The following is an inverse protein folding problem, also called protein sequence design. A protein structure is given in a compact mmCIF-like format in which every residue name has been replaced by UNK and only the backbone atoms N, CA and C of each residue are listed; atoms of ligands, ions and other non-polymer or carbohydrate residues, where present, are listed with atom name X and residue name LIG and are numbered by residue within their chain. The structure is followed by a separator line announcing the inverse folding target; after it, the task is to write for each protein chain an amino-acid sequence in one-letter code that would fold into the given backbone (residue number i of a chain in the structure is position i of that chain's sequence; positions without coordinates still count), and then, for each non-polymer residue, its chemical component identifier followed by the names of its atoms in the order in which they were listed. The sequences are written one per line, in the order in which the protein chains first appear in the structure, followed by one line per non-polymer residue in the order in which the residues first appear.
data_IF_961595211111
#
_entry.id   IF_961595211111
#
_cell.length_a   1.000
_cell.length_b   1.000
_cell.length_c   1.000
_cell.angle_alpha   90.00
_cell.angle_beta   90.00
_cell.angle_gamma   90.00
#
_symmetry.space_group_name_H-M   'P 1'
#
loop_
_entity.id
_entity.type
_entity.pdbx_description
1 polymer ?
#
# COMPACT_ATOMS: atom_id res chain seq x y z
N UNK A 1 -7.08 24.73 -5.40
CA UNK A 1 -7.38 23.35 -6.13
C UNK A 1 -6.68 22.87 -7.01
N UNK A 2 -5.86 22.32 -6.35
CA UNK A 2 -4.86 21.46 -7.08
C UNK A 2 -5.60 20.08 -7.87
N UNK A 3 -4.60 19.46 -8.63
CA UNK A 3 -5.59 18.29 -9.32
C UNK A 3 -4.38 17.44 -9.16
N UNK A 4 -4.15 16.28 -8.81
CA UNK A 4 -3.39 14.74 -8.19
C UNK A 4 -3.67 13.93 -9.21
N UNK A 5 -2.73 13.36 -10.21
CA UNK A 5 -2.52 12.17 -10.43
C UNK A 5 -2.39 11.31 -9.40
N UNK A 6 -3.02 9.93 -9.55
CA UNK A 6 -2.89 8.90 -8.22
C UNK A 6 -2.92 7.60 -9.53
N UNK A 7 -1.60 7.13 -9.20
CA UNK A 7 -1.58 5.68 -10.13
C UNK A 7 -1.98 4.40 -9.22
N UNK A 8 -2.41 3.83 -9.68
CA UNK A 8 -2.65 2.66 -8.92
C UNK A 8 -3.76 3.01 -7.76
N UNK A 9 -4.65 4.02 -7.97
CA UNK A 9 -6.09 4.32 -7.38
C UNK A 9 -7.21 3.76 -7.09
N UNK A 10 -7.05 2.57 -7.76
CA UNK A 10 -8.37 1.42 -7.66
C UNK A 10 -7.82 0.25 -6.43
N UNK A 11 -6.73 0.63 -6.25
CA UNK A 11 -6.13 -0.50 -5.42
C UNK A 11 -6.25 -0.47 -3.89
N UNK A 12 -5.26 -0.78 -2.56
CA UNK A 12 -6.15 -0.69 -1.08
C UNK A 12 -5.69 0.63 -1.44
N UNK A 13 -4.45 1.04 -0.63
CA UNK A 13 -3.89 2.15 -0.37
C UNK A 13 -4.46 3.56 -1.39
N UNK A 14 -4.02 2.98 -2.72
CA UNK A 14 -4.69 3.88 -3.78
C UNK A 14 -5.87 4.68 -3.30
N UNK A 15 -6.96 3.48 -3.23
CA UNK A 15 -8.00 3.97 -3.02
C UNK A 15 -8.45 4.89 -1.57
N UNK A 16 -7.87 4.62 -0.81
CA UNK A 16 -7.68 5.29 0.69
C UNK A 16 -7.27 6.83 0.12
N UNK A 17 -6.21 6.94 -0.67
CA UNK A 17 -5.72 8.22 -0.95
C UNK A 17 -6.65 8.78 -1.46
N UNK A 18 -7.49 8.27 -3.05
CA UNK A 18 -8.51 8.96 -3.70
C UNK A 18 -9.89 9.25 -2.92
N UNK A 19 -10.34 8.52 -1.70
CA UNK A 19 -11.15 8.66 -1.22
C UNK A 19 -11.04 10.24 0.42
N UNK A 20 -9.80 10.19 0.69
CA UNK A 20 -9.72 11.25 1.43
C UNK A 20 -8.97 12.58 0.99
N UNK A 21 -8.32 12.24 -0.56
CA UNK A 21 -8.40 13.74 -0.89
C UNK A 21 -9.98 14.24 -1.65
N UNK A 22 -10.50 13.45 -1.68
CA UNK A 22 -11.89 14.26 -2.64
C UNK A 22 -13.13 14.24 -1.45
N UNK A 23 -12.83 13.30 0.36
CA UNK A 23 -13.93 13.87 0.98
C UNK A 23 -13.32 15.13 2.02
N UNK A 24 -11.82 15.14 2.05
CA UNK A 24 -11.00 16.06 3.13
C UNK A 24 -10.64 17.16 2.38
N UNK A 25 -10.54 17.21 1.48
CA UNK A 25 -9.80 18.82 0.86
C UNK A 25 -10.57 18.70 -0.16
N UNK A 26 -10.12 20.14 -1.21
CA UNK A 26 -10.92 21.11 -2.40
C UNK A 26 -9.70 20.36 -3.48
N UNK A 27 -9.08 19.51 -3.33
CA UNK A 27 -8.40 19.54 -4.42
C UNK A 27 -9.31 18.58 -5.26
N UNK A 28 -8.87 18.27 -6.71
CA UNK A 28 -8.97 16.95 -8.05
C UNK A 28 -8.42 15.71 -7.48
N UNK A 29 -8.93 14.80 -7.97
CA UNK A 29 -8.18 13.57 -8.40
C UNK A 29 -8.55 12.89 -9.82
N UNK A 30 -6.70 12.24 -10.79
CA UNK A 30 -7.34 11.60 -11.92
C UNK A 30 -6.30 10.65 -11.41
N UNK A 31 -7.48 9.18 -11.33
CA UNK A 31 -7.18 7.59 -10.74
C UNK A 31 -6.10 7.21 -12.42
N UNK A 32 -5.25 6.55 -12.46
CA UNK A 32 -4.84 6.07 -13.43
C UNK A 32 -3.95 4.58 -12.83
N UNK A 33 -5.44 3.48 -13.56
CA UNK A 33 -4.87 1.89 -13.17
C UNK A 33 -5.31 1.49 -14.23
N UNK A 34 -4.72 0.16 -14.42
CA UNK A 34 -4.87 -1.10 -15.33
C UNK A 34 -5.97 -1.76 -15.33
N UNK A 35 -6.65 -1.88 -13.71
CA UNK A 35 -7.17 -2.94 -13.00
C UNK A 35 -6.87 -4.30 -13.23
N UNK A 36 -5.68 -4.25 -12.81
CA UNK A 36 -5.65 -6.18 -12.02
C UNK A 36 -5.80 -6.35 -11.26
N UNK A 37 -5.94 -8.00 -10.88
CA UNK A 37 -6.24 -8.44 -9.36
C UNK A 37 -6.96 -7.88 -8.46
N UNK A 38 -5.84 -7.22 -7.92
CA UNK A 38 -6.16 -6.13 -7.08
C UNK A 38 -7.10 -4.88 -6.94
N UNK A 39 -6.76 -4.38 -8.27
CA UNK A 39 -8.09 -3.23 -8.51
C UNK A 39 -9.43 -3.00 -8.70
N UNK A 40 -9.66 -2.28 -7.70
CA UNK A 40 -11.64 -2.54 -7.31
C UNK A 40 -12.02 -1.39 -7.69
N UNK A 41 -12.90 -0.92 -8.64
CA UNK A 41 -13.70 0.08 -8.90
C UNK A 41 -14.96 0.15 -7.38
N UNK A 42 -15.57 -0.52 -7.45
CA UNK A 42 -16.09 -0.42 -5.75
C UNK A 42 -16.03 0.05 -4.82
N UNK A 43 -14.49 0.23 -4.69
CA UNK A 43 -13.74 0.92 -3.51
C UNK A 43 -13.64 2.64 -3.71
N UNK A 44 -13.66 3.00 -5.08
CA UNK A 44 -14.03 4.23 -4.87
C UNK A 44 -15.46 4.33 -5.11
N UNK A 45 -16.27 3.74 -5.32
CA UNK A 45 -17.59 4.08 -5.61
C UNK A 45 -17.98 5.35 -4.78
N UNK A 46 -17.67 5.33 -3.37
CA UNK A 46 -18.49 6.98 -2.90
C UNK A 46 -17.58 8.38 -3.34
N UNK A 47 -16.76 8.10 -4.05
CA UNK A 47 -16.46 9.08 -4.69
C UNK A 47 -16.62 8.94 -6.59
N UNK A 48 -16.92 8.56 -6.96
CA UNK A 48 -16.86 8.05 -8.61
C UNK A 48 -18.11 9.01 -9.23
N UNK A 49 -19.14 10.05 -8.53
CA UNK A 49 -19.79 11.00 -8.39
C UNK A 49 -19.43 12.33 -8.49
N UNK A 50 -18.14 12.39 -7.58
CA UNK A 50 -17.39 13.69 -7.86
C UNK A 50 -17.31 14.41 -9.31
N UNK A 51 -17.76 15.38 -9.29
CA UNK A 51 -16.97 16.37 -10.23
C UNK A 51 -15.52 16.59 -10.47
N UNK A 52 -14.63 16.26 -9.28
CA UNK A 52 -13.39 16.67 -8.90
C UNK A 52 -12.51 15.19 -9.05
N UNK A 53 -13.76 14.15 -9.44
CA UNK A 53 -13.21 12.34 -9.97
C UNK A 53 -13.20 12.48 -11.16
N UNK A 54 -11.86 11.80 -11.90
CA UNK A 54 -11.69 11.33 -12.89
C UNK A 54 -10.68 9.74 -13.10
N UNK A 55 -11.43 9.14 -13.79
CA UNK A 55 -10.57 7.54 -13.98
C UNK A 55 -9.80 7.48 -15.54
N UNK A 56 -8.64 6.91 -15.34
CA UNK A 56 -8.41 6.45 -16.87
C UNK A 56 -7.80 4.99 -16.61
N UNK A 57 -8.12 4.09 -17.48
CA UNK A 57 -7.99 2.67 -17.33
C UNK A 57 -6.62 2.22 -18.37
N UNK A 58 -5.44 2.47 -17.70
CA UNK A 58 -4.51 2.50 -18.35
C UNK A 58 -3.28 2.06 -17.87
N UNK A 59 -2.47 1.23 -18.32
CA UNK A 59 -1.14 0.67 -17.86
C UNK A 59 -0.34 1.60 -17.87
N UNK A 60 0.85 1.74 -16.39
CA UNK A 60 2.13 2.98 -16.49
C UNK A 60 3.23 2.56 -16.86
N UNK A 61 2.77 1.21 -17.75
CA UNK A 61 3.88 0.63 -18.84
C UNK A 61 3.51 1.51 -20.27
N UNK A 62 2.46 1.88 -20.57
CA UNK A 62 1.91 2.59 -21.73
C UNK A 62 2.47 3.84 -21.65
N UNK A 63 3.67 4.64 -22.07
CA UNK A 63 3.92 5.67 -22.10
C UNK A 63 3.21 7.14 -23.06
N UNK A 64 2.74 6.58 -24.22
CA UNK A 64 1.87 7.23 -24.82
C UNK A 64 1.02 7.75 -24.46
N UNK A 65 0.25 6.71 -23.74
CA UNK A 65 -1.37 6.82 -22.70
C UNK A 65 -1.06 8.07 -21.94
N UNK A 66 -0.05 7.80 -20.89
CA UNK A 66 0.31 8.61 -19.80
C UNK A 66 0.67 10.11 -20.68
N UNK A 67 1.70 10.15 -21.82
CA UNK A 67 1.92 11.22 -22.45
C UNK A 67 0.06 12.40 -22.28
N UNK A 68 -0.48 11.23 -22.81
CA UNK A 68 -1.93 11.86 -23.35
C UNK A 68 -2.66 12.68 -21.62
N UNK A 69 -2.44 11.70 -20.95
CA UNK A 69 -2.94 12.27 -19.60
C UNK A 69 -2.00 13.22 -19.28
N UNK A 70 -1.10 13.53 -19.10
CA UNK A 70 -0.40 14.82 -18.70
C UNK A 70 -1.03 16.25 -19.24
N UNK A 71 -1.12 16.04 -21.15
CA UNK A 71 -1.59 16.75 -21.38
C UNK A 71 -3.16 17.63 -21.40
N UNK A 72 -3.99 16.19 -21.22
CA UNK A 72 -5.21 16.49 -21.00
C UNK A 72 -5.75 16.97 -19.61
N UNK A 73 -5.19 16.52 -18.62
CA UNK A 73 -5.31 16.65 -17.02
C UNK A 73 -4.41 17.60 -16.50
N UNK A 74 -3.35 18.28 -16.77
CA UNK A 74 -2.31 19.00 -16.68
C UNK A 74 -2.18 18.94 -15.08
N UNK A 75 -1.63 17.44 -14.40
CA UNK A 75 -2.02 17.80 -12.72
C UNK A 75 -0.52 18.16 -12.46
N UNK A 76 -0.69 19.07 -11.04
CA UNK A 76 -0.23 19.60 -10.14
C UNK A 76 1.07 18.60 -9.62
N UNK A 77 0.79 17.32 -9.19
CA UNK A 77 1.46 16.63 -8.80
C UNK A 77 0.73 14.95 -8.93
N UNK A 78 2.09 14.04 -8.88
CA UNK A 78 1.73 12.53 -8.98
C UNK A 78 2.07 11.87 -7.80
N UNK A 79 1.33 11.22 -7.40
CA UNK A 79 1.51 10.23 -6.29
C UNK A 79 1.37 8.72 -6.84
N UNK A 80 2.60 7.90 -6.94
CA UNK A 80 2.69 6.95 -7.52
C UNK A 80 2.41 5.89 -6.47
N UNK A 81 1.37 5.09 -6.55
CA UNK A 81 1.16 3.69 -5.85
C UNK A 81 0.68 2.76 -6.91
N UNK A 82 0.63 2.63 -8.24
CA UNK A 82 0.63 1.53 -8.38
C UNK A 82 2.41 0.49 -8.84
N UNK A 83 1.87 -0.25 -8.36
CA UNK A 83 2.97 -1.64 -8.10
C UNK A 83 2.09 -2.96 -8.05
N UNK A 84 3.18 -3.94 -8.38
CA UNK A 84 3.03 -5.11 -7.94
C UNK A 84 3.53 -5.59 -7.00
N UNK A 85 1.99 -6.04 -5.40
CA UNK A 85 2.97 -6.06 -4.03
C UNK A 85 2.56 -7.13 -3.42
N UNK A 86 2.59 -8.07 -4.06
CA UNK A 86 2.24 -9.52 -3.18
C UNK A 86 3.92 -10.08 -3.24
N UNK A 87 4.62 -10.75 -2.20
CA UNK A 87 6.06 -11.09 -2.00
C UNK A 87 5.68 -12.42 -2.56
N UNK A 88 4.54 -13.48 -2.04
CA UNK A 88 4.78 -14.43 -2.53
C UNK A 88 4.51 -14.76 -4.30
N UNK A 89 3.39 -13.80 -4.71
CA UNK A 89 3.70 -13.93 -6.24
C UNK A 89 4.40 -13.39 -6.60
N UNK A 90 5.96 -12.33 -6.41
CA UNK A 90 6.76 -12.12 -6.67
C UNK A 90 7.92 -13.41 -6.79
N UNK A 91 7.86 -14.02 -5.88
CA UNK A 91 8.50 -16.06 -5.68
C UNK A 91 7.79 -16.42 -6.48
N UNK A 92 6.54 -16.80 -6.93
CA UNK A 92 6.31 -17.47 -8.22
C UNK A 92 6.32 -17.16 -9.72
N UNK A 93 6.25 -15.65 -10.06
CA UNK A 93 6.68 -14.74 -11.09
C UNK A 93 7.15 -13.60 -11.31
N UNK A 94 8.57 -13.41 -10.71
CA UNK A 94 8.98 -12.25 -10.83
C UNK A 94 9.19 -11.00 -11.62
N UNK A 95 9.01 -11.66 -12.85
CA UNK A 95 9.27 -10.77 -14.27
C UNK A 95 7.90 -9.39 -14.33
N UNK A 96 6.78 -9.72 -13.78
CA UNK A 96 5.80 -8.96 -13.63
C UNK A 96 5.85 -7.83 -12.41
N UNK A 97 6.39 -8.15 -11.77
CA UNK A 97 7.23 -7.01 -10.68
C UNK A 97 8.19 -5.87 -11.41
N UNK A 98 9.78 -6.87 -12.05
CA UNK A 98 10.44 -6.02 -12.33
C UNK A 98 9.30 -4.61 -13.63
N UNK A 99 8.66 -5.58 -14.89
CA UNK A 99 7.42 -4.80 -15.15
C UNK A 99 7.40 -3.38 -15.04
N UNK A 100 6.39 -3.92 -13.78
CA UNK A 100 5.70 -3.20 -13.36
C UNK A 100 6.29 -2.13 -12.65
N UNK A 101 7.00 -2.42 -11.49
CA UNK A 101 7.44 -1.79 -10.17
C UNK A 101 8.67 -0.83 -10.94
N UNK A 102 9.55 -1.41 -11.99
CA UNK A 102 10.85 -0.47 -12.65
C UNK A 102 10.21 -0.17 -14.01
N UNK A 103 9.49 -0.76 -15.13
CA UNK A 103 9.63 -0.21 -16.10
C UNK A 103 8.57 0.73 -16.50
N UNK A 104 7.40 0.47 -15.73
CA UNK A 104 6.21 0.94 -14.93
C UNK A 104 6.67 2.65 -14.69
N UNK A 105 7.47 2.24 -13.65
CA UNK A 105 7.80 3.47 -12.51
C UNK A 105 8.62 4.71 -13.77
N UNK A 106 10.15 3.86 -14.67
CA UNK A 106 10.27 4.46 -15.75
C UNK A 106 9.79 4.94 -16.58
N UNK A 107 8.83 4.36 -17.38
CA UNK A 107 7.54 5.20 -17.89
C UNK A 107 6.90 6.34 -17.53
N UNK A 108 6.49 6.35 -16.39
CA UNK A 108 6.03 7.35 -15.48
C UNK A 108 6.55 8.44 -15.15
N UNK A 109 7.95 8.36 -15.09
CA UNK A 109 9.15 9.44 -14.69
C UNK A 109 9.41 9.94 -15.65
N UNK A 110 9.45 9.60 -17.04
CA UNK A 110 9.67 10.07 -18.29
C UNK A 110 8.55 11.10 -19.06
N UNK A 111 7.25 10.09 -18.90
CA UNK A 111 6.21 11.36 -19.02
C UNK A 111 6.12 11.96 -18.31
N UNK A 112 5.99 12.25 -16.72
CA UNK A 112 6.27 13.15 -15.88
C UNK A 112 7.31 14.28 -16.39
N UNK A 113 8.18 13.65 -16.47
CA UNK A 113 9.24 15.11 -17.08
C UNK A 113 8.90 15.21 -18.59
N UNK A 114 8.57 15.33 -18.98
CA UNK A 114 8.24 15.57 -20.41
C UNK A 114 7.40 16.84 -19.92
N UNK A 115 6.42 16.55 -19.22
CA UNK A 115 5.24 17.49 -19.26
C UNK A 115 5.62 18.97 -18.22
N UNK A 116 6.59 17.85 -17.34
CA UNK A 116 6.78 19.32 -16.39
C UNK A 116 8.48 20.07 -16.98
N UNK A 117 8.70 19.57 -18.23
CA UNK A 117 9.80 20.26 -18.74
C UNK A 117 9.08 21.92 -19.65
N UNK A 118 7.19 22.10 -19.68
CA UNK A 118 6.84 22.54 -20.36
C UNK A 118 6.21 23.25 -19.78
N UNK A 119 6.08 22.99 -18.35
CA UNK A 119 5.23 24.63 -17.40
C UNK A 119 6.31 25.42 -17.09
N UNK A 120 5.98 26.22 -16.76
CA UNK A 120 6.77 27.44 -16.58
C UNK A 120 7.29 27.55 -14.80
N UNK A 121 8.12 28.47 -15.07
CA UNK A 121 8.88 28.61 -13.94
C UNK A 121 7.99 28.33 -12.44
N UNK A 122 7.08 28.87 -11.75
CA UNK A 122 6.27 28.80 -10.66
C UNK A 122 5.71 27.34 -10.85
N UNK A 123 5.25 27.04 -11.73
CA UNK A 123 4.78 25.52 -11.51
C UNK A 123 5.59 24.52 -11.87
N UNK A 124 6.46 24.85 -12.34
CA UNK A 124 7.79 23.82 -12.32
C UNK A 124 7.88 23.49 -10.89
N UNK A 125 8.32 25.01 -9.58
CA UNK A 125 8.78 25.02 -8.47
C UNK A 125 7.86 24.13 -7.77
N UNK A 126 6.30 24.33 -8.50
CA UNK A 126 5.32 23.86 -7.59
C UNK A 126 5.03 22.03 -7.92
N UNK A 127 5.61 21.44 -8.72
CA UNK A 127 5.06 20.61 -8.91
C UNK A 127 5.97 19.32 -7.91
N UNK A 128 5.08 18.11 -7.68
CA UNK A 128 5.52 17.41 -7.41
C UNK A 128 5.42 15.76 -7.84
N UNK A 129 6.40 15.02 -7.54
CA UNK A 129 6.52 13.44 -8.00
C UNK A 129 6.55 12.85 -6.45
N UNK A 130 6.11 12.21 -5.99
CA UNK A 130 5.56 11.51 -4.38
C UNK A 130 5.60 9.86 -4.73
N UNK A 131 6.58 9.22 -5.11
CA UNK A 131 6.76 7.73 -4.93
C UNK A 131 6.32 7.18 -3.76
N UNK A 132 5.60 6.24 -3.55
CA UNK A 132 5.09 5.73 -2.48
C UNK A 132 5.97 4.15 -2.31
N UNK A 133 6.81 3.96 -1.57
CA UNK A 133 7.71 2.28 -1.42
C UNK A 133 7.17 1.95 -0.44
N UNK A 134 8.19 0.90 0.30
CA UNK A 134 7.49 0.53 1.88
C UNK A 134 9.05 0.36 2.59
N UNK A 135 8.83 -0.28 3.52
CA UNK A 135 9.84 -0.41 4.36
C UNK A 135 11.00 -1.98 4.09
N UNK A 136 10.26 -2.68 3.34
CA UNK A 136 10.60 -3.99 3.01
C UNK A 136 12.21 -3.64 2.17
N UNK A 137 12.51 -2.56 1.58
CA UNK A 137 13.46 -2.09 0.78
C UNK A 137 14.74 -1.79 1.66
N UNK A 138 14.51 -1.80 2.82
CA UNK A 138 15.77 -1.67 4.41
C UNK A 138 16.43 -3.55 4.52
N UNK A 139 15.52 -4.50 4.36
CA UNK A 139 15.66 -5.57 4.73
C UNK A 139 15.01 -6.15 5.96
N UNK A 140 16.23 -6.61 6.80
CA UNK A 140 15.78 -7.64 8.09
C UNK A 140 16.37 -6.80 9.10
N UNK A 141 15.20 -6.83 10.48
CA UNK A 141 16.07 -6.22 11.53
C UNK A 141 16.49 -7.37 12.60
N UNK A 142 17.56 -7.43 13.06
CA UNK A 142 18.12 -8.61 13.75
C UNK A 142 18.35 -8.36 15.59
N UNK A 143 18.04 -7.12 15.46
CA UNK A 143 17.81 -6.79 17.08
C UNK A 143 16.55 -6.18 17.04
N UNK A 144 15.90 -6.14 18.64
CA UNK A 144 14.99 -5.81 19.13
C UNK A 144 14.70 -4.05 19.14
N UNK A 145 16.02 -3.47 19.79
CA UNK A 145 16.45 -1.89 19.85
C UNK A 145 16.61 -1.31 18.26
N UNK A 146 16.28 -2.06 17.08
CA UNK A 146 16.86 -1.29 16.25
C UNK A 146 15.82 -0.61 15.00
N UNK A 147 15.68 0.15 14.63
CA UNK A 147 15.22 0.71 13.50
C UNK A 147 15.71 1.07 12.47
N UNK A 148 14.59 1.22 11.17
CA UNK A 148 14.71 1.79 9.96
C UNK A 148 14.38 3.37 9.89
N UNK A 149 15.44 3.64 9.76
CA UNK A 149 15.68 5.31 9.01
C UNK A 149 15.72 5.61 8.10
N UNK A 150 15.33 6.95 7.28
CA UNK A 150 15.38 6.99 6.11
C UNK A 150 17.32 7.31 5.25
N UNK A 151 18.03 7.16 6.54
CA UNK A 151 19.37 6.89 5.80
C UNK A 151 19.87 5.56 6.04
N UNK A 152 19.16 4.59 6.64
CA UNK A 152 19.31 2.88 6.45
C UNK A 152 19.39 2.43 5.00
N UNK A 153 20.84 1.58 4.74
CA UNK A 153 21.16 1.23 3.30
C UNK A 153 19.80 0.28 3.22
N UNK A 154 19.60 0.09 2.02
CA UNK A 154 19.12 -0.95 1.31
C UNK A 154 19.10 -2.31 1.44
N UNK A 155 18.83 -3.24 1.67
CA UNK A 155 19.31 -4.95 1.50
C UNK A 155 17.92 -5.57 1.19
N UNK A 156 17.28 -5.27 0.21
CA UNK A 156 15.53 -5.95 -0.34
C UNK A 156 16.47 -7.45 -0.04
N UNK A 157 14.75 -8.62 0.28
CA UNK A 157 15.28 -10.14 0.39
C UNK A 157 14.75 -10.75 -0.36
N UNK A 158 13.39 -9.69 -1.42
CA UNK A 158 12.56 -10.47 -2.24
C UNK A 158 12.39 -9.71 -3.46
N UNK A 159 11.99 -10.71 -4.57
CA UNK A 159 11.87 -9.94 -5.91
C UNK A 159 11.24 -8.76 -5.67
N UNK A 160 9.97 -8.91 -4.92
CA UNK A 160 9.11 -7.27 -4.47
C UNK A 160 10.13 -6.77 -4.18
N UNK A 161 10.29 -6.76 -3.08
CA UNK A 161 11.56 -5.22 -2.10
C UNK A 161 12.48 -5.26 -3.19
N UNK A 162 13.13 -6.30 -4.07
CA UNK A 162 14.14 -5.62 -4.63
C UNK A 162 13.59 -4.43 -6.10
N UNK A 163 12.55 -4.82 -6.63
CA UNK A 163 11.94 -4.21 -7.68
C UNK A 163 11.76 -2.59 -6.84
N UNK A 164 10.91 -2.69 -5.63
CA UNK A 164 11.26 -1.53 -4.86
C UNK A 164 12.06 -0.49 -5.51
N UNK A 165 12.85 -1.24 -4.65
CA UNK A 165 14.51 -0.45 -4.33
C UNK A 165 15.11 0.26 -5.22
N UNK A 166 14.76 -0.50 -6.69
CA UNK A 166 14.92 -0.01 -8.53
C UNK A 166 14.89 1.28 -8.37
N UNK A 167 13.35 1.02 -8.21
CA UNK A 167 12.16 2.22 -8.77
C UNK A 167 12.64 3.47 -7.97
N UNK A 168 12.77 3.08 -6.17
CA UNK A 168 13.24 4.23 -5.42
C UNK A 168 14.41 4.80 -5.82
N UNK A 169 15.31 4.26 -6.54
CA UNK A 169 17.04 4.64 -6.99
C UNK A 169 16.58 5.64 -8.49
N UNK A 170 15.45 4.89 -9.08
CA UNK A 170 15.58 5.60 -10.29
C UNK A 170 14.65 6.93 -10.04
N UNK A 171 13.84 7.25 -8.99
CA UNK A 171 13.19 8.23 -8.53
C UNK A 171 14.42 9.44 -7.85
N UNK A 172 14.95 8.64 -7.33
CA UNK A 172 16.21 9.87 -6.71
C UNK A 172 17.15 10.11 -8.17
N UNK A 173 17.47 9.37 -9.13
CA UNK A 173 18.39 9.57 -9.64
C UNK A 173 17.66 10.65 -10.90
N UNK A 174 16.17 10.83 -11.08
CA UNK A 174 15.68 11.78 -11.98
C UNK A 174 15.79 13.48 -11.36
N UNK A 175 16.14 13.22 -10.25
CA UNK A 175 15.66 14.44 -9.25
C UNK A 175 17.14 15.02 -9.75
N UNK A 176 18.11 13.84 -9.28
CA UNK A 176 19.71 14.08 -9.37
C UNK A 176 20.17 14.57 -10.52
N UNK A 177 19.74 14.28 -11.58
CA UNK A 177 19.85 14.14 -13.42
C UNK A 177 19.09 15.44 -13.91
N UNK A 178 18.60 15.49 -13.79
CA UNK A 178 17.24 15.88 -14.59
C UNK A 178 16.69 16.83 -13.35
N UNK A 179 16.71 17.28 -12.26
CA UNK A 179 15.67 18.17 -11.80
C UNK A 179 14.22 17.99 -11.53
N UNK A 180 13.87 16.61 -11.73
CA UNK A 180 12.30 16.34 -11.37
C UNK A 180 12.14 16.54 -9.77
N UNK A 181 11.44 17.60 -9.16
CA UNK A 181 10.94 17.70 -8.14
C UNK A 181 10.34 16.32 -7.33
N UNK A 182 11.24 15.45 -7.15
CA UNK A 182 10.44 14.43 -6.39
C UNK A 182 10.77 13.85 -4.63
N UNK A 183 9.66 13.49 -4.56
CA UNK A 183 9.75 12.66 -3.04
C UNK A 183 9.45 11.25 -2.95
N UNK A 184 10.31 10.61 -1.73
CA UNK A 184 10.22 9.19 -1.72
C UNK A 184 9.30 8.53 -0.25
N UNK A 185 8.53 7.82 0.13
CA UNK A 185 7.95 7.46 1.20
C UNK A 185 8.09 5.81 1.48
N UNK A 186 8.46 5.79 2.48
CA UNK A 186 8.82 4.23 2.96
C UNK A 186 7.69 3.74 3.75
N UNK A 187 6.82 3.03 4.04
CA UNK A 187 5.97 2.97 4.57
C UNK A 187 5.63 1.21 5.59
N UNK A 188 5.06 1.32 6.47
CA UNK A 188 5.43 0.05 7.29
C UNK A 188 3.68 -0.67 6.82
N UNK A 189 3.95 -1.98 7.32
CA UNK A 189 2.81 -3.01 7.00
C UNK A 189 1.56 -2.19 7.31
N UNK A 190 0.56 -2.13 5.93
CA UNK A 190 -0.85 -1.49 6.00
C UNK A 190 -1.80 -2.35 6.53
N UNK A 191 -3.06 -2.25 6.92
CA UNK A 191 -4.14 -2.85 7.18
C UNK A 191 -5.67 -1.70 7.37
N UNK A 192 -6.54 -2.43 6.72
CA UNK A 192 -7.66 -1.71 7.03
C UNK A 192 -8.32 -1.75 5.86
N UNK A 193 -9.95 -1.46 5.84
CA UNK A 193 -11.01 -1.37 4.70
C UNK A 193 -10.67 -1.81 3.27
N UNK A 194 -11.35 -2.23 2.51
CA UNK A 194 -10.94 -2.45 1.25
C UNK A 194 -9.62 -3.00 1.03
N UNK A 195 -9.08 -3.65 2.06
CA UNK A 195 -7.94 -4.62 1.68
C UNK A 195 -7.86 -5.86 0.73
N UNK A 196 -7.16 -6.34 -0.01
CA UNK A 196 -7.26 -7.30 -0.89
C UNK A 196 -7.37 -9.01 -0.22
N UNK A 197 -8.35 -9.51 -0.29
CA UNK A 197 -8.31 -11.18 0.91
C UNK A 197 -7.29 -12.22 0.64
N UNK A 198 -5.83 -12.17 -0.24
CA UNK A 198 -4.83 -12.54 -0.50
C UNK A 198 -3.98 -11.83 1.11
N UNK A 199 -4.40 -10.93 1.37
CA UNK A 199 -2.97 -10.50 2.71
C UNK A 199 -3.78 -11.17 4.15
N UNK A 200 -2.87 -11.07 5.06
CA UNK A 200 -2.73 -11.56 6.21
C UNK A 200 -3.83 -11.08 7.13
N UNK A 201 -4.75 -9.81 7.79
CA UNK A 201 -5.69 -9.62 8.41
C UNK A 201 -6.85 -9.63 7.36
N UNK A 202 -7.16 -9.53 6.09
CA UNK A 202 -8.43 -9.97 5.56
C UNK A 202 -8.23 -11.46 5.59
N UNK A 203 -7.35 -12.07 5.09
CA UNK A 203 -7.33 -13.72 4.65
C UNK A 203 -7.80 -14.42 6.02
N UNK A 204 -7.07 -13.84 7.02
CA UNK A 204 -7.72 -14.57 8.80
C UNK A 204 -9.23 -13.96 9.10
N UNK A 205 -9.95 -13.14 8.81
CA UNK A 205 -11.24 -12.26 9.12
C UNK A 205 -11.57 -13.25 8.15
N UNK A 206 -12.00 -13.55 7.00
CA UNK A 206 -12.54 -14.43 5.79
C UNK A 206 -12.60 -15.66 6.13
N UNK A 207 -11.14 -16.38 6.11
CA UNK A 207 -11.32 -17.83 6.83
C UNK A 207 -12.02 -18.14 7.86
N UNK A 208 -11.92 -17.33 9.03
CA UNK A 208 -12.60 -17.20 10.26
C UNK A 208 -14.33 -17.42 10.15
N UNK A 209 -15.07 -16.55 9.64
CA UNK A 209 -16.02 -16.41 8.60
C UNK A 209 -16.87 -17.59 8.39
N UNK A 210 -15.92 -18.35 7.16
CA UNK A 210 -15.89 -19.12 6.73
C UNK A 210 -15.72 -20.87 7.33
N UNK A 211 -15.33 -20.75 8.80
CA UNK A 211 -14.79 -21.95 9.41
C UNK A 211 -13.95 -22.65 8.61
N UNK A 212 -12.71 -22.17 8.01
CA UNK A 212 -11.57 -22.72 7.44
C UNK A 212 -10.56 -22.11 8.28
N UNK A 213 -9.42 -23.02 8.11
CA UNK A 213 -8.12 -23.03 8.97
C UNK A 213 -7.64 -21.26 8.48
N UNK A 214 -6.68 -21.02 9.91
CA UNK A 214 -6.45 -20.27 9.68
C UNK A 214 -4.73 -20.00 9.67
N UNK A 215 -4.26 -20.09 8.31
CA UNK A 215 -2.40 -20.34 8.47
C UNK A 215 -2.12 -18.94 8.76
N UNK A 216 -0.48 -19.87 9.74
CA UNK A 216 0.38 -18.68 10.21
C UNK A 216 1.87 -19.87 9.91
N UNK A 217 2.39 -18.82 9.44
CA UNK A 217 3.76 -18.92 8.54
C UNK A 217 5.06 -19.50 9.77
N UNK A 218 5.38 -20.35 9.59
CA UNK A 218 6.47 -20.82 11.11
C UNK A 218 5.57 -21.13 12.31
N UNK A 219 6.51 -20.25 13.20
CA UNK A 219 5.85 -19.91 14.42
C UNK A 219 4.96 -18.79 14.78
N UNK A 220 4.83 -18.06 13.86
CA UNK A 220 4.32 -16.60 13.80
C UNK A 220 4.74 -15.86 14.66
N UNK A 221 6.62 -15.76 14.49
CA UNK A 221 7.31 -14.73 15.71
C UNK A 221 7.52 -13.72 14.94
N UNK A 222 7.01 -13.72 13.13
CA UNK A 222 7.68 -12.70 12.21
C UNK A 222 6.82 -11.10 13.30
N UNK A 223 7.81 -10.25 13.20
CA UNK A 223 7.40 -8.27 13.19
C UNK A 223 6.93 -7.76 12.41
N UNK A 224 5.83 -7.10 12.52
CA UNK A 224 5.69 -6.28 11.73
C UNK A 224 5.04 -5.18 12.41
N UNK A 225 5.67 -3.37 11.72
CA UNK A 225 4.92 -2.66 12.21
C UNK A 225 3.34 -2.05 11.45
N UNK A 226 2.63 -1.78 12.03
CA UNK A 226 1.09 -2.18 11.96
C UNK A 226 0.56 -0.69 11.51
N UNK A 227 0.47 0.29 10.41
CA UNK A 227 -0.01 1.30 9.85
C UNK A 227 -1.52 1.04 9.41
N UNK A 228 -2.65 1.93 9.93
CA UNK A 228 -4.08 1.78 9.55
C UNK A 228 -3.95 2.90 8.21
N UNK A 229 -5.09 2.14 7.01
CA UNK A 229 -4.68 2.65 5.76
C UNK A 229 -4.92 3.90 5.85
N UNK A 230 -5.92 4.50 6.73
CA UNK A 230 -6.64 6.01 6.61
C UNK A 230 -5.93 7.04 6.96
N UNK A 231 -4.90 6.23 7.80
CA UNK A 231 -3.62 7.30 8.56
C UNK A 231 -2.94 7.28 7.88
N UNK A 232 -2.38 5.81 7.09
CA UNK A 232 -1.28 6.04 5.78
C UNK A 232 -1.96 7.23 4.66
N UNK A 233 -2.90 7.11 3.92
CA UNK A 233 -3.63 8.03 3.21
C UNK A 233 -3.42 9.67 3.59
N UNK A 234 -3.81 10.01 4.80
CA UNK A 234 -3.59 11.32 5.15
C UNK A 234 -2.19 11.61 5.46
N UNK A 235 -1.21 10.82 5.63
CA UNK A 235 0.55 11.05 5.79
C UNK A 235 0.68 10.76 4.26
N UNK A 236 0.72 10.51 3.26
CA UNK A 236 0.94 10.62 1.91
C UNK A 236 0.33 12.00 1.52
N UNK A 237 -0.95 12.61 1.34
CA UNK A 237 -1.24 13.47 0.94
C UNK A 237 -0.80 14.77 1.56
N UNK A 238 -0.40 14.53 2.96
CA UNK A 238 0.45 15.83 3.89
C UNK A 238 1.97 15.87 3.33
N UNK A 239 2.52 14.57 2.54
CA UNK A 239 3.97 14.58 2.45
C UNK A 239 4.10 14.92 0.97
N UNK A 240 2.91 14.35 0.18
CA UNK A 240 2.94 15.35 -1.18
C UNK A 240 2.91 16.63 -1.51
N UNK A 241 2.32 17.42 -0.42
CA UNK A 241 1.58 18.90 -0.31
C UNK A 241 2.53 19.69 0.48
N UNK A 242 3.23 19.04 1.80
CA UNK A 242 4.05 19.94 2.27
C UNK A 242 5.87 19.52 2.66
N UNK A 243 5.88 18.46 1.87
CA UNK A 243 7.32 17.81 2.21
C UNK A 243 8.10 18.37 1.10
N UNK A 244 9.60 18.40 1.68
CA UNK A 244 10.56 18.81 1.10
C UNK A 244 11.02 17.76 0.13
N UNK A 245 11.38 18.48 -1.32
CA UNK A 245 11.73 17.97 -2.67
C UNK A 245 13.30 17.67 -2.37
N UNK A 246 13.31 15.98 -2.86
CA UNK A 246 14.42 15.01 -2.47
C UNK A 246 14.71 14.52 -1.66
N UNK A 247 13.80 14.23 -0.73
CA UNK A 247 13.67 14.03 0.51
C UNK A 247 12.90 12.67 0.81
N UNK A 248 13.50 11.31 1.50
CA UNK A 248 12.49 10.34 1.65
C UNK A 248 11.87 10.92 3.58
N UNK A 249 10.83 10.29 3.25
CA UNK A 249 10.22 10.62 5.20
C UNK A 249 10.04 8.73 5.20
N UNK A 250 9.99 8.10 6.43
CA UNK A 250 9.16 6.64 6.94
C UNK A 250 7.91 7.24 7.31
N UNK A 251 7.06 6.33 7.05
CA UNK A 251 5.62 6.54 7.53
C UNK A 251 5.32 4.63 8.59
N UNK A 252 5.42 5.28 10.03
CA UNK A 252 5.34 3.57 11.04
C UNK A 252 3.70 4.23 11.72
N UNK A 253 3.50 3.09 12.03
CA UNK A 253 1.99 2.82 13.17
C UNK A 253 2.64 2.87 14.45
N UNK A 254 3.81 3.03 14.38
CA UNK A 254 4.46 2.59 15.83
C UNK A 254 3.37 1.41 16.69
N UNK A 255 3.37 0.67 15.80
CA UNK A 255 2.62 -0.72 16.07
C UNK A 255 3.03 -2.10 15.97
N UNK A 256 4.41 -2.41 16.29
CA UNK A 256 4.99 -3.56 16.22
C UNK A 256 3.89 -4.78 16.95
N UNK A 257 3.64 -5.96 15.64
CA UNK A 257 2.89 -6.98 16.89
C UNK A 257 3.30 -8.34 15.77
N UNK A 258 3.79 -9.42 16.53
CA UNK A 258 3.96 -10.92 15.93
C UNK A 258 2.95 -11.30 15.34
N UNK A 259 3.08 -11.85 13.48
CA UNK A 259 2.07 -12.15 13.36
C UNK A 259 0.88 -13.12 14.29
N UNK A 260 1.17 -13.92 14.84
CA UNK A 260 0.53 -15.28 15.77
C UNK A 260 -0.73 -14.11 16.49
N UNK A 261 0.09 -12.70 16.92
CA UNK A 261 -0.65 -11.69 18.57
C UNK A 261 -1.97 -11.68 17.28
N UNK A 262 -1.37 -10.91 16.01
CA UNK A 262 -2.23 -10.15 15.13
C UNK A 262 -3.68 -11.26 14.86
N UNK A 263 -3.48 -12.46 14.62
CA UNK A 263 -4.63 -13.73 14.14
C UNK A 263 -5.02 -13.52 15.43
N UNK A 264 -4.49 -14.31 16.86
CA UNK A 264 -5.36 -13.66 18.15
C UNK A 264 -6.64 -12.86 18.44
N UNK A 265 -5.44 -11.21 18.17
CA UNK A 265 -6.50 -10.18 18.37
C UNK A 265 -7.29 -10.29 17.35
N UNK A 266 -7.52 -10.90 15.91
CA UNK A 266 -8.64 -10.98 15.06
C UNK A 266 -9.54 -12.19 15.75
N UNK A 267 -8.88 -13.21 16.26
CA UNK A 267 -9.87 -14.27 16.66
C UNK A 267 -10.82 -13.59 18.17
N UNK A 268 -10.18 -12.75 18.96
CA UNK A 268 -11.15 -12.21 20.00
C UNK A 268 -12.02 -10.73 19.74
N UNK A 269 -11.60 -10.80 18.59
CA UNK A 269 -12.68 -9.48 18.23
C UNK A 269 -13.91 -10.02 17.20
N UNK A 270 -13.61 -11.05 16.59
CA UNK A 270 -15.06 -11.89 16.10
C UNK A 270 -15.49 -12.83 16.85
N UNK A 271 -14.82 -13.22 18.47
CA UNK A 271 -16.22 -13.26 19.37
C UNK A 271 -16.48 -12.63 19.79
N UNK A 272 -16.63 -11.70 20.01
CA UNK A 272 -17.10 -10.52 20.16
C UNK A 272 -17.98 -10.13 19.18
N UNK A 273 -17.75 -9.37 17.84
CA UNK A 273 -18.64 -8.93 16.72
C UNK A 273 -19.37 -9.60 15.86
N UNK A 274 -19.04 -11.23 16.12
CA UNK A 274 -19.61 -12.07 14.66
C UNK A 274 -19.96 -13.20 15.96
N UNK A 275 -20.80 -13.32 16.89
CA UNK A 275 -21.17 -14.70 18.30
C UNK A 275 -21.37 -15.91 17.14
N UNK A 276 -22.46 -15.52 16.19
CA UNK A 276 -22.62 -16.60 15.18
C UNK A 276 -21.34 -16.91 14.36
N UNK A 277 -20.92 -18.33 14.71
CA UNK A 277 -20.18 -18.80 14.23
C UNK A 277 -20.62 -20.30 12.96
N UNK A 278 -19.67 -20.04 12.38
CA UNK A 278 -19.81 -21.23 11.52
C UNK A 278 -20.37 -22.58 11.95
N UNK A 279 -21.01 -23.84 11.32
CA UNK A 279 -21.38 -24.80 11.78
C UNK A 279 -19.56 -25.57 12.21
N UNK A 280 -19.69 -26.36 13.08
CA UNK A 280 -18.48 -26.90 13.78
C UNK A 280 -17.14 -26.10 14.32
N UNK A 281 -17.70 -25.03 14.20
CA UNK A 281 -16.52 -23.98 14.72
C UNK A 281 -17.07 -23.88 16.60
N UNK A 282 -16.49 -24.31 17.55
CA UNK A 282 -16.73 -23.58 18.79
C UNK A 282 -15.81 -22.15 19.06
N UNK A 283 -14.32 -22.18 18.91
CA UNK A 283 -14.06 -20.86 18.87
C UNK A 283 -13.03 -20.70 18.14
N UNK A 284 -13.29 -19.13 17.14
CA UNK A 284 -12.34 -18.92 16.00
C UNK A 284 -11.01 -19.44 16.30
N UNK A 285 -10.45 -19.10 17.50
CA UNK A 285 -9.23 -19.73 17.92
C UNK A 285 -8.80 -20.93 17.54
N UNK A 286 -9.25 -21.82 18.19
CA UNK A 286 -9.12 -23.39 17.33
C UNK A 286 -9.14 -23.54 15.85
N UNK A 287 -9.38 -22.98 15.06
CA UNK A 287 -9.06 -22.41 13.81
C UNK A 287 -7.46 -22.28 13.11
N UNK A 288 -6.87 -21.56 14.42
CA UNK A 288 -5.19 -21.31 13.87
C UNK A 288 -4.30 -22.68 13.43
N UNK A 289 -3.77 -22.62 12.37
CA UNK A 289 -2.83 -23.52 11.86
C UNK A 289 -1.69 -23.33 11.83
N UNK A 290 -0.37 -24.22 12.44
CA UNK A 290 1.29 -23.61 11.79
C UNK A 290 1.47 -24.56 10.04
N UNK A 291 2.03 -23.71 9.83
CA UNK A 291 2.37 -24.22 8.17
C UNK A 291 3.89 -23.82 8.04
N UNK A 292 4.27 -24.40 7.19
CA UNK A 292 5.67 -24.43 6.87
C UNK A 292 6.08 -22.65 6.18
N UNK A 293 6.77 -22.02 6.84
CA UNK A 293 7.82 -20.87 6.35
C UNK A 293 7.79 -20.43 4.86
N UNK A 294 7.80 -19.31 4.52
CA UNK A 294 8.52 -19.01 3.05
C UNK A 294 9.47 -18.82 3.25
N UNK A 295 10.05 -19.09 1.78
CA UNK A 295 11.88 -18.79 1.76
C UNK A 295 11.55 -16.74 2.06
N UNK A 296 12.77 -16.95 2.34
CA UNK A 296 13.11 -14.85 2.69
C UNK A 296 11.95 -14.03 3.62
N UNK A 297 11.70 -15.22 4.60
CA UNK A 297 10.93 -14.44 5.44
C UNK A 297 11.30 -13.79 6.65
N UNK A 298 11.32 -12.67 6.41
CA UNK A 298 12.30 -11.56 6.91
C UNK A 298 11.84 -11.61 8.99
N UNK A 299 12.20 -11.78 9.78
CA UNK A 299 12.32 -11.73 10.97
C UNK A 299 11.05 -10.00 11.67
N UNK A 300 12.01 -9.44 11.36
CA UNK A 300 11.31 -8.26 11.79
C UNK A 300 11.52 -6.83 11.48
N UNK A 301 10.65 -6.21 11.22
CA UNK A 301 10.13 -4.90 10.46
C UNK A 301 9.81 -3.39 11.64
N UNK A 302 10.41 -2.49 11.36
CA UNK A 302 9.90 -1.79 12.71
C UNK A 302 11.26 -0.82 12.13
N UNK A 303 10.19 0.33 11.35
CA UNK A 303 10.34 1.83 11.38
C UNK A 303 10.13 2.76 12.08
N UNK A 304 11.14 3.63 12.18
CA UNK A 304 11.23 5.23 12.61
C UNK A 304 10.68 6.45 11.73
N UNK A 305 9.29 6.42 12.29
CA UNK A 305 8.45 7.43 11.56
C UNK A 305 8.81 9.19 12.05
N UNK A 306 9.80 9.27 12.83
CA UNK A 306 10.14 10.78 13.68
C UNK A 306 10.87 11.54 12.81
N UNK A 307 10.96 11.48 11.47
CA UNK A 307 11.41 12.66 10.32
C UNK A 307 9.93 13.19 10.46
N UNK A 308 9.19 12.03 9.75
CA UNK A 308 7.55 12.66 9.36
C UNK A 308 7.01 13.60 10.60
N UNK A 309 7.08 13.06 11.33
CA UNK A 309 6.42 13.83 12.95
C UNK A 309 7.11 15.27 13.30
N UNK A 310 8.51 15.10 13.24
CA UNK A 310 8.99 16.20 13.78
C UNK A 310 8.98 17.50 12.47
N UNK A 311 9.02 16.84 11.27
CA UNK A 311 9.22 18.08 10.22
C UNK A 311 8.18 18.48 9.53
N UNK A 312 6.99 17.46 9.51
CA UNK A 312 5.42 17.86 9.07
C UNK A 312 4.25 17.58 10.20
N UNK A 313 4.56 17.12 11.05
CA UNK A 313 3.46 17.18 12.28
C UNK A 313 2.88 16.18 11.88
N UNK A 314 3.13 15.47 11.40
CA UNK A 314 2.59 13.88 11.08
C UNK A 314 2.54 12.97 12.45
N UNK A 315 1.36 12.43 12.73
CA UNK A 315 1.62 11.11 13.90
C UNK A 315 0.53 10.36 13.01
N UNK A 316 0.32 9.20 13.68
CA UNK A 316 -0.71 8.26 13.22
C UNK A 316 -1.93 8.47 14.08
N UNK A 317 -3.13 8.40 13.90
CA UNK A 317 -4.18 9.03 14.73
C UNK A 317 -4.82 7.32 15.56
N UNK A 318 -4.68 6.45 15.17
CA UNK A 318 -5.34 4.90 15.47
C UNK A 318 -4.27 4.39 15.83
N UNK A 319 -4.54 3.46 17.03
CA UNK A 319 -3.78 2.52 17.64
C UNK A 319 -3.75 1.00 17.03
N UNK A 320 -3.50 0.07 17.06
CA UNK A 320 -4.00 -1.31 16.57
C UNK A 320 -4.74 -1.58 17.08
N UNK A 321 -5.64 -1.86 18.00
CA UNK A 321 -6.68 -2.06 18.27
C UNK A 321 -8.09 -1.46 17.80
N UNK A 322 -7.43 -0.10 18.06
CA UNK A 322 -8.90 0.87 17.80
C UNK A 322 -9.01 0.74 15.87
N UNK A 323 -7.94 0.66 15.11
CA UNK A 323 -7.57 0.47 13.54
C UNK A 323 -8.29 -1.08 13.78
N UNK A 324 -8.11 -2.17 14.41
CA UNK A 324 -8.31 -3.40 14.17
C UNK A 324 -10.01 -3.89 14.28
N UNK A 325 -10.57 -3.09 15.31
CA UNK A 325 -11.43 -3.26 15.64
C UNK A 325 -12.66 -2.54 13.99
N UNK A 326 -12.41 -1.81 13.62
CA UNK A 326 -12.34 -0.91 12.69
C UNK A 326 -12.53 -1.70 11.30
N UNK A 327 -11.48 -2.60 11.48
CA UNK A 327 -11.05 -3.31 10.32
C UNK A 327 -12.21 -4.52 10.24
N UNK A 328 -12.07 -5.00 11.06
CA UNK A 328 -13.16 -6.28 11.60
C UNK A 328 -15.05 -5.94 11.41
N UNK A 329 -14.92 -4.45 11.96
CA UNK A 329 -16.04 -3.85 12.02
C UNK A 329 -16.74 -4.07 10.13
N UNK A 330 -15.50 -3.59 9.85
CA UNK A 330 -15.67 -3.17 8.03
C UNK A 330 -16.00 -4.84 7.30
N UNK A 331 -15.70 -5.33 7.20
CA UNK A 331 -15.10 -6.68 6.81
C UNK A 331 -16.63 -7.28 6.96
N UNK A 332 -16.81 -7.21 8.10
CA UNK A 332 -18.77 -7.18 8.72
C UNK A 332 -19.70 -6.83 7.68
N UNK A 333 -19.83 -5.56 7.98
CA UNK A 333 -20.51 -4.74 6.86
C UNK A 333 -20.47 -4.73 5.70
N UNK A 334 -19.54 -5.18 4.86
CA UNK A 334 -19.51 -5.11 3.58
C UNK A 334 -19.18 -6.17 2.59
N UNK A 335 -20.27 -7.06 2.84
CA UNK A 335 -20.10 -8.73 2.11
C UNK A 335 -20.15 -8.21 0.50
N UNK A 336 -20.79 -7.42 -0.18
CA UNK A 336 -21.21 -6.89 -1.13
C UNK A 336 -19.74 -6.61 -2.20
N UNK A 337 -18.96 -5.97 -1.26
CA UNK A 337 -17.83 -5.81 -1.39
C UNK A 337 -16.66 -6.83 -2.07
N UNK A 338 -16.35 -7.87 -0.95
CA UNK A 338 -15.50 -9.03 -0.89
C UNK A 338 -15.90 -10.11 -1.11
N UNK A 339 -17.00 -10.40 -1.39
CA UNK A 339 -17.92 -11.95 -1.84
C UNK A 339 -17.54 -12.06 -3.45
N UNK A 340 -17.39 -10.67 -4.17
CA UNK A 340 -17.20 -11.15 -5.75
C UNK A 340 -15.73 -11.17 -5.71
N UNK A 341 -14.77 -10.02 -4.82
CA UNK A 341 -13.07 -10.45 -5.08
C UNK A 341 -12.71 -11.74 -4.86
N UNK A 342 -13.38 -12.71 -4.17
CA UNK A 342 -13.04 -14.27 -3.60
C UNK A 342 -13.48 -15.07 -4.60
N UNK A 343 -14.93 -14.68 -5.54
CA UNK A 343 -15.55 -15.77 -6.70
C UNK A 343 -14.63 -15.17 -7.89
N UNK A 344 -14.27 -14.42 -7.86
CA UNK A 344 -13.93 -13.56 -9.45
C UNK A 344 -12.11 -14.28 -9.73
N UNK A 345 -11.07 -14.08 -8.85
CA UNK A 345 -9.58 -14.43 -9.16
C UNK A 345 -8.63 -14.87 -7.83
N UNK A 346 -9.36 -14.90 -6.71
CA UNK A 346 -8.56 -15.88 -5.68
C UNK A 346 -9.93 -16.28 -4.15
N UNK A 347 -9.22 -17.42 -3.92
CA UNK A 347 -10.70 -18.02 -3.33
C UNK A 347 -9.40 -18.47 -1.99
N UNK A 348 -8.56 -17.86 -1.62
CA UNK A 348 -8.19 -17.91 -0.22
C UNK A 348 -6.87 -19.05 -0.47
N UNK A 349 -6.23 -19.31 -1.46
CA UNK A 349 -5.30 -20.57 -1.56
C UNK A 349 -3.47 -20.20 -1.16
N UNK A 350 -3.28 -20.82 -0.53
CA UNK A 350 -1.56 -20.51 -0.99
C UNK A 350 -1.00 -20.46 -2.13
N UNK A 351 0.03 -18.89 -1.81
CA UNK A 351 0.49 -18.36 -2.66
C UNK A 351 2.17 -18.74 -2.48
N UNK A 352 3.14 -18.87 -3.40
CA UNK A 352 4.66 -19.13 -3.35
C UNK A 352 5.30 -20.02 -2.69
N UNK A 353 4.23 -21.50 -3.19
CA UNK A 353 4.44 -22.49 -3.43
C UNK A 353 5.13 -23.07 -4.61
N UNK A 354 5.39 -22.98 -5.83
CA UNK A 354 5.84 -23.11 -7.17
C UNK A 354 7.21 -23.18 -7.25
N UNK A 355 7.83 -24.37 -6.98
CA UNK A 355 9.66 -23.75 -7.29
C UNK A 355 9.97 -24.21 -8.79
#
# INVERSE_FOLDING_TARGET
MKRILVTGGAGFIGSAVVRHIIHETADAVVVVDKLTYAGNLMSLASVAQSDRFAFEKVDICDRASLERIFQQYQPNSVMHLAAESHVDRSIDGPAAFIETNIVGTYSLLEAARAYWSTLDADAKAAFRFHHISTDEVYGDLHTADDFFTETTPYAPSSPYSASKASSDHLVRAWLRTYGLPTLVTNCSNNYGPYHFPEKLIPLMILNALAGKPLPVYGNGQQIRDWLYVEDHARALYHVVTNGAVGETYNIGGHNERKNLDVVRSICALLEELAPQKPPGVVNYHDLITFVDDRPGHDLRYAIDASKIARELGWTPQETFESGMRKTVQWYLANEAWWKPVQDGSYQGERLGLKR
#
